data_IF_226212754280
#
_entry.id   IF_226212754280
#
_cell.length_a   1.000
_cell.length_b   1.000
_cell.length_c   1.000
_cell.angle_alpha   90.00
_cell.angle_beta   90.00
_cell.angle_gamma   90.00
#
_symmetry.space_group_name_H-M   'P 1'
#
loop_
_entity.id
_entity.type
_entity.pdbx_description
1 polymer ?
#
# COMPACT_ATOMS: atom_id res chain seq x y z
N UNK A 1 2.71 -5.43 -7.66
CA UNK A 1 1.38 -5.85 -7.22
C UNK A 1 1.12 -4.44 -7.08
N UNK A 2 -0.30 -4.14 -6.96
CA UNK A 2 -0.96 -2.80 -6.82
C UNK A 2 -1.60 -2.73 -5.84
N UNK A 3 -1.76 -2.04 -4.73
CA UNK A 3 -2.28 -2.22 -3.20
C UNK A 3 -2.50 -1.24 -2.26
N UNK A 4 -2.78 -0.87 -1.08
CA UNK A 4 -2.78 -0.22 0.04
C UNK A 4 -2.07 -0.51 1.23
N UNK A 5 -1.10 -0.47 1.52
CA UNK A 5 -0.52 -1.28 2.88
C UNK A 5 -1.27 -1.12 4.31
N UNK A 6 -2.51 -0.47 4.38
CA UNK A 6 -3.38 -0.65 5.10
C UNK A 6 -4.89 -0.36 4.44
N UNK A 7 -5.40 -1.29 3.54
CA UNK A 7 -6.69 -1.29 2.93
C UNK A 7 -8.04 -1.09 3.95
N UNK A 8 -7.86 -0.91 4.88
CA UNK A 8 -8.84 -0.65 6.16
C UNK A 8 -9.43 0.60 5.28
N UNK A 9 -11.04 0.49 5.60
CA UNK A 9 -11.89 0.87 5.14
C UNK A 9 -12.15 1.08 3.32
N UNK A 10 -11.54 0.39 2.61
CA UNK A 10 -11.50 0.70 0.72
C UNK A 10 -12.55 0.04 0.34
N UNK A 11 -13.13 -0.84 1.29
CA UNK A 11 -14.20 -1.58 0.51
C UNK A 11 -15.56 -1.43 0.91
N UNK A 12 -16.58 -0.63 -0.21
CA UNK A 12 -17.33 0.34 0.15
C UNK A 12 -18.98 -0.90 0.82
N UNK A 13 -18.29 -1.41 1.84
CA UNK A 13 -19.70 -1.30 2.82
C UNK A 13 -19.80 -1.01 4.45
N UNK A 14 -20.39 -0.09 4.56
CA UNK A 14 -20.47 0.75 5.37
C UNK A 14 -20.35 -0.33 6.96
N UNK A 15 -21.17 -1.38 6.68
CA UNK A 15 -20.82 -2.31 8.01
C UNK A 15 -19.11 -2.17 8.06
N UNK A 16 -18.24 -2.22 9.19
CA UNK A 16 -16.98 -2.69 10.01
C UNK A 16 -16.72 -4.04 9.23
N UNK A 17 -18.17 -5.05 8.98
CA UNK A 17 -17.56 -6.28 9.28
C UNK A 17 -17.57 -6.95 7.76
N UNK A 18 -17.42 -6.31 6.75
CA UNK A 18 -16.98 -6.51 5.65
C UNK A 18 -15.66 -6.23 4.49
N UNK A 19 -15.08 -5.16 5.12
CA UNK A 19 -13.86 -4.43 4.88
C UNK A 19 -12.76 -5.16 5.46
N UNK A 20 -11.87 -4.71 4.52
CA UNK A 20 -10.35 -5.67 5.11
C UNK A 20 -9.68 -5.18 6.84
N UNK A 21 -9.75 -6.05 7.66
CA UNK A 21 -9.28 -5.54 9.53
C UNK A 21 -7.98 -4.21 9.35
N UNK A 22 -8.40 -3.02 10.46
CA UNK A 22 -7.07 -2.13 10.39
C UNK A 22 -5.75 -3.06 10.62
N UNK A 23 -4.97 -3.16 10.04
CA UNK A 23 -3.36 -3.87 10.35
C UNK A 23 -2.93 -3.04 10.94
N UNK A 24 -3.30 -1.95 11.53
CA UNK A 24 -2.45 -1.08 12.25
C UNK A 24 -1.23 -0.19 11.70
N UNK A 25 -0.77 -0.57 10.06
CA UNK A 25 -0.09 0.39 9.50
C UNK A 25 -0.94 2.10 9.13
N UNK A 26 0.04 3.26 9.38
CA UNK A 26 -0.37 4.38 9.60
C UNK A 26 0.03 5.43 8.41
N UNK A 27 1.82 5.28 8.17
CA UNK A 27 2.60 5.93 7.22
C UNK A 27 3.50 4.77 7.21
N UNK A 28 3.96 4.93 5.62
CA UNK A 28 4.97 4.26 5.01
C UNK A 28 5.97 5.29 4.51
N UNK A 29 7.20 4.64 4.68
CA UNK A 29 8.76 5.54 4.14
C UNK A 29 9.45 4.28 3.66
N UNK A 30 9.57 4.84 2.30
CA UNK A 30 10.64 4.29 1.31
C UNK A 30 11.37 4.75 0.99
N UNK A 31 12.74 4.56 1.76
CA UNK A 31 14.33 5.00 0.79
C UNK A 31 15.02 4.01 -0.01
N UNK A 32 15.30 4.95 -0.86
CA UNK A 32 16.06 4.47 -2.22
C UNK A 32 17.44 4.43 -2.11
N UNK A 33 17.98 3.81 -2.33
CA UNK A 33 19.43 3.63 -2.41
C UNK A 33 20.80 3.15 -3.46
N UNK A 34 19.83 3.65 -4.69
CA UNK A 34 20.08 2.78 -6.39
C UNK A 34 20.85 4.48 -7.02
N UNK A 35 22.06 4.54 -6.57
CA UNK A 35 22.80 5.73 -7.35
C UNK A 35 23.45 5.62 -8.74
N UNK A 36 22.74 4.35 -9.58
CA UNK A 36 23.30 4.25 -11.08
C UNK A 36 21.59 4.72 -11.82
N UNK A 37 20.55 5.19 -11.19
CA UNK A 37 19.29 5.18 -11.63
C UNK A 37 19.59 5.98 -12.64
N UNK A 38 19.31 5.93 -14.12
CA UNK A 38 18.90 7.04 -15.06
C UNK A 38 17.78 6.81 -15.49
N UNK A 39 16.93 7.41 -16.33
CA UNK A 39 15.60 7.83 -16.72
C UNK A 39 15.82 7.44 -18.48
N UNK A 40 16.76 7.75 -18.87
CA UNK A 40 17.35 7.40 -20.40
C UNK A 40 17.76 6.43 -20.32
N UNK A 41 18.11 5.47 -19.78
CA UNK A 41 18.85 3.91 -19.71
C UNK A 41 18.16 3.19 -20.16
N UNK A 42 16.27 3.09 -20.11
CA UNK A 42 15.16 2.72 -20.03
C UNK A 42 14.93 1.45 -19.27
N UNK A 43 15.35 1.75 -18.28
CA UNK A 43 15.58 1.06 -16.77
C UNK A 43 14.20 1.96 -16.32
N UNK A 44 12.65 1.51 -16.44
CA UNK A 44 11.43 2.07 -15.84
C UNK A 44 10.95 2.05 -14.47
N UNK A 45 11.85 1.43 -13.74
CA UNK A 45 10.99 0.90 -12.30
C UNK A 45 11.29 2.10 -11.66
N UNK A 46 10.50 2.05 -10.32
CA UNK A 46 10.47 3.08 -9.50
C UNK A 46 8.88 2.52 -8.22
N UNK A 47 8.21 3.94 -8.15
CA UNK A 47 6.79 3.42 -7.32
C UNK A 47 6.13 4.28 -8.04
N UNK A 48 5.16 3.77 -8.70
CA UNK A 48 3.77 4.57 -9.34
C UNK A 48 2.42 4.70 -7.93
N UNK A 49 2.27 5.66 -7.91
CA UNK A 49 1.49 6.19 -6.82
C UNK A 49 0.03 6.75 -7.40
N UNK A 50 -0.71 6.45 -6.73
CA UNK A 50 -2.01 6.49 -7.10
C UNK A 50 -2.75 7.58 -6.69
N UNK A 51 -3.26 8.38 -7.08
CA UNK A 51 -3.66 9.86 -6.91
C UNK A 51 -5.55 9.89 -6.59
N UNK A 52 -5.95 10.05 -4.78
CA UNK A 52 -7.19 9.32 -4.84
C UNK A 52 -7.57 10.83 -4.69
N UNK A 53 -9.15 10.92 -4.03
CA UNK A 53 -9.78 12.03 -3.88
C UNK A 53 -9.35 12.01 -2.38
N UNK A 54 -9.13 13.41 -1.86
CA UNK A 54 -8.93 13.44 -0.62
C UNK A 54 -9.88 13.11 0.57
N UNK A 55 -11.21 13.64 -0.28
CA UNK A 55 -12.43 13.50 0.59
C UNK A 55 -13.69 12.46 0.62
N UNK A 56 -12.57 11.23 -0.18
CA UNK A 56 -13.52 9.62 0.02
C UNK A 56 -12.70 8.67 0.60
N UNK A 57 -13.19 7.98 1.20
CA UNK A 57 -12.38 6.47 1.63
C UNK A 57 -11.73 6.13 0.31
N UNK A 58 -10.39 5.87 0.50
CA UNK A 58 -9.73 5.05 -0.46
C UNK A 58 -10.02 3.84 -0.94
N UNK A 59 -10.64 3.30 -2.41
CA UNK A 59 -10.47 1.87 -2.70
C UNK A 59 -9.29 1.90 -3.23
N UNK A 60 -9.12 0.68 -3.30
CA UNK A 60 -7.63 -0.03 -4.86
C UNK A 60 -8.53 0.29 -5.61
N UNK A 61 -9.77 -1.02 -5.80
CA UNK A 61 -10.17 -0.50 -7.35
C UNK A 61 -10.21 0.31 -8.01
N UNK A 62 -11.24 1.51 -7.07
CA UNK A 62 -11.32 2.87 -7.64
C UNK A 62 -9.61 3.44 -8.16
N UNK A 63 -8.89 3.62 -7.15
CA UNK A 63 -7.96 3.85 -7.54
C UNK A 63 -6.91 4.12 -8.02
N UNK A 64 -7.36 2.80 -8.55
CA UNK A 64 -6.47 1.82 -10.06
C UNK A 64 -6.30 2.97 -11.19
N UNK A 65 -7.68 3.58 -11.66
CA UNK A 65 -8.22 4.19 -12.29
C UNK A 65 -7.89 5.60 -12.38
N UNK A 66 -7.62 6.25 -11.33
CA UNK A 66 -7.34 7.22 -10.77
C UNK A 66 -5.54 7.82 -11.60
N UNK A 67 -5.16 9.37 -11.87
CA UNK A 67 -3.90 10.09 -12.42
C UNK A 67 -3.25 8.79 -11.33
N UNK A 68 -1.58 8.77 -11.91
CA UNK A 68 -0.43 8.26 -10.88
C UNK A 68 0.42 9.42 -11.14
N UNK A 69 1.53 9.30 -10.33
CA UNK A 69 2.70 10.05 -10.02
C UNK A 69 3.98 8.86 -10.24
N UNK A 70 4.67 8.79 -11.32
CA UNK A 70 5.72 7.75 -10.75
C UNK A 70 7.06 8.45 -10.11
N UNK A 71 7.48 7.98 -8.84
CA UNK A 71 8.52 8.28 -8.04
C UNK A 71 9.62 7.46 -8.83
N UNK A 72 10.80 8.30 -9.05
CA UNK A 72 12.28 7.75 -9.64
C UNK A 72 13.03 6.90 -8.25
N UNK A 73 13.39 5.69 -8.47
CA UNK A 73 14.18 5.20 -7.43
C UNK A 73 15.64 5.40 -7.34
N UNK A 74 15.57 6.87 -7.25
CA UNK A 74 17.11 7.29 -7.34
C UNK A 74 17.67 7.28 -6.10
N UNK A 75 18.80 7.22 -5.61
CA UNK A 75 19.58 7.45 -4.26
C UNK A 75 19.24 8.67 -3.60
N UNK A 76 19.29 8.70 -2.44
CA UNK A 76 18.72 9.71 -1.17
C UNK A 76 17.54 10.13 -1.11
N UNK A 77 16.35 9.16 -1.87
CA UNK A 77 15.09 9.54 -2.13
C UNK A 77 14.33 9.24 -1.14
N UNK A 78 13.76 9.99 -0.04
CA UNK A 78 12.95 9.79 0.49
C UNK A 78 11.30 9.75 0.27
N UNK A 79 10.35 8.44 0.27
CA UNK A 79 9.01 8.68 -0.12
C UNK A 79 8.49 8.23 1.27
N UNK A 80 7.71 9.36 1.63
CA UNK A 80 6.62 9.14 2.97
C UNK A 80 5.14 9.40 2.59
N UNK A 81 4.41 8.41 2.72
CA UNK A 81 2.83 8.25 2.32
C UNK A 81 1.97 7.68 3.37
N UNK A 82 0.54 8.30 3.77
CA UNK A 82 -0.39 7.61 4.61
C UNK A 82 -0.90 5.82 3.77
N UNK A 83 -0.35 5.36 4.66
CA UNK A 83 -0.41 3.83 4.37
C UNK A 83 -2.36 3.25 3.72
N UNK A 84 -3.03 3.96 4.56
CA UNK A 84 -4.27 3.73 4.45
C UNK A 84 -4.95 4.64 2.93
N UNK A 85 -4.17 5.29 2.56
CA UNK A 85 -4.77 6.89 1.81
C UNK A 85 -4.32 6.64 -0.03
N UNK A 86 -2.76 6.06 -0.10
CA UNK A 86 -2.13 5.59 -1.39
C UNK A 86 -1.48 4.42 -1.80
N UNK A 87 -2.57 4.26 -2.55
CA UNK A 87 -2.91 2.95 -3.53
C UNK A 87 -1.22 3.24 -4.42
N UNK A 88 -0.48 2.20 -4.33
CA UNK A 88 0.50 1.87 -5.23
C UNK A 88 1.13 0.71 -5.88
N UNK A 89 2.35 1.21 -6.67
CA UNK A 89 2.76 -0.47 -7.32
C UNK A 89 4.07 -0.15 -7.64
N UNK A 90 5.10 -0.89 -7.46
CA UNK A 90 6.30 -1.09 -7.89
C UNK A 90 6.05 -1.44 -9.07
N UNK A 91 7.08 -0.64 -10.08
CA UNK A 91 7.34 -0.98 -11.56
C UNK A 91 8.57 -1.74 -11.79
N UNK A 92 8.22 -2.49 -12.27
CA UNK A 92 9.34 -3.76 -12.79
C UNK A 92 10.38 -3.16 -13.63
N UNK A 93 11.61 -3.18 -12.66
CA UNK A 93 13.11 -3.30 -13.39
C UNK A 93 13.17 -3.69 -14.40
N UNK A 94 14.08 -3.56 -15.25
CA UNK A 94 14.64 -3.66 -16.90
C UNK A 94 16.24 -4.36 -16.13
N UNK A 95 16.77 -5.61 -17.37
CA UNK A 95 18.15 -5.93 -16.88
C UNK A 95 18.18 -6.87 -15.78
N UNK A 96 19.73 -6.62 -15.45
CA UNK A 96 20.37 -7.31 -14.82
C UNK A 96 20.44 -6.86 -13.44
N UNK A 97 20.65 -5.37 -13.49
CA UNK A 97 21.11 -4.49 -12.38
C UNK A 97 20.70 -4.95 -10.62
N UNK A 98 20.41 -4.98 -9.98
CA UNK A 98 19.97 -5.04 -8.11
C UNK A 98 19.66 -3.69 -7.97
N UNK A 99 18.31 -3.84 -7.30
CA UNK A 99 17.53 -2.30 -7.14
C UNK A 99 17.10 -2.94 -5.54
N UNK A 100 17.54 -1.37 -4.26
CA UNK A 100 17.75 -1.62 -3.25
C UNK A 100 16.29 -0.38 -2.84
N UNK A 101 15.72 -0.69 -1.72
CA UNK A 101 14.85 0.37 -0.85
C UNK A 101 14.81 -0.29 0.45
N UNK A 102 15.03 0.53 1.42
CA UNK A 102 14.44 0.49 2.75
C UNK A 102 13.18 0.69 2.71
N UNK A 103 12.49 -0.28 3.41
CA UNK A 103 10.99 0.08 3.90
C UNK A 103 10.64 -0.10 5.72
N UNK A 104 10.36 1.66 5.79
CA UNK A 104 9.81 1.31 7.57
C UNK A 104 8.17 1.23 7.20
N UNK A 105 7.24 0.89 8.50
CA UNK A 105 6.27 1.15 8.24
C UNK A 105 5.83 1.73 9.98
N UNK A 106 5.56 2.75 10.04
CA UNK A 106 5.11 2.70 11.22
C UNK A 106 3.37 2.64 11.70
N UNK A 107 3.48 2.00 12.87
CA UNK A 107 2.38 1.43 13.49
C UNK A 107 1.82 1.94 14.51
N UNK A 108 0.52 2.01 14.36
CA UNK A 108 -0.66 1.95 15.37
C UNK A 108 -0.52 0.65 16.44
N UNK A 109 0.05 0.26 17.62
CA UNK A 109 -0.15 -0.71 18.27
C UNK A 109 -1.39 -1.39 18.59
N UNK A 110 -2.60 -0.51 18.98
CA UNK A 110 -3.66 -0.73 19.47
C UNK A 110 -4.29 -1.43 17.90
N UNK A 111 -4.68 -1.07 16.97
CA UNK A 111 -4.62 -1.59 16.15
C UNK A 111 -4.41 -2.88 15.56
N UNK A 112 -3.22 -2.76 15.28
CA UNK A 112 -2.66 -4.38 15.00
C UNK A 112 -2.74 -5.15 16.13
N UNK A 113 -2.85 -4.67 17.27
CA UNK A 113 -3.00 -5.78 18.66
C UNK A 113 -4.71 -6.78 18.07
N UNK A 114 -5.43 -6.05 17.80
CA UNK A 114 -6.66 -5.89 17.53
C UNK A 114 -7.16 -6.99 16.05
N UNK A 115 -6.06 -6.81 15.22
CA UNK A 115 -6.90 -7.02 13.55
C UNK A 115 -6.59 -8.79 13.84
N UNK A 116 -5.84 -9.77 14.84
CA UNK A 116 -5.81 -10.80 14.88
C UNK A 116 -6.82 -11.25 15.63
N UNK A 117 -7.61 -10.67 16.80
CA UNK A 117 -9.05 -10.97 17.26
C UNK A 117 -10.07 -10.56 16.08
N UNK A 118 -10.19 -9.93 15.67
CA UNK A 118 -10.66 -9.01 14.53
C UNK A 118 -11.25 -10.32 12.90
N UNK A 119 -9.86 -11.27 12.46
CA UNK A 119 -9.51 -12.11 11.54
C UNK A 119 -10.22 -13.45 12.31
N UNK A 120 -10.20 -13.85 13.70
CA UNK A 120 -10.52 -14.84 14.31
C UNK A 120 -11.88 -14.77 14.25
N UNK A 121 -12.87 -13.86 14.86
CA UNK A 121 -14.13 -13.75 15.11
C UNK A 121 -14.53 -13.73 13.49
N UNK A 122 -14.19 -13.33 12.47
CA UNK A 122 -14.98 -13.13 10.86
C UNK A 122 -14.84 -14.26 10.74
N UNK A 123 -13.58 -15.49 10.87
CA UNK A 123 -13.85 -17.02 10.46
C UNK A 123 -14.54 -17.41 11.33
N UNK A 124 -14.77 -17.67 12.29
CA UNK A 124 -16.02 -18.46 13.91
C UNK A 124 -17.58 -17.81 13.03
N UNK A 125 -17.35 -16.79 12.49
CA UNK A 125 -19.25 -16.41 11.88
C UNK A 125 -19.32 -16.95 10.40
N UNK A 126 -18.43 -16.75 9.31
CA UNK A 126 -18.49 -17.49 7.97
C UNK A 126 -18.97 -18.80 8.59
N UNK A 127 -18.07 -19.51 9.13
CA UNK A 127 -17.97 -21.22 9.60
C UNK A 127 -19.41 -21.28 10.07
N UNK A 128 -20.24 -20.36 10.89
CA UNK A 128 -21.55 -20.75 11.66
C UNK A 128 -22.49 -20.38 10.52
N UNK A 129 -22.66 -19.47 9.34
CA UNK A 129 -23.52 -19.67 8.18
C UNK A 129 -23.23 -20.49 7.10
N UNK A 130 -22.20 -21.40 7.20
CA UNK A 130 -22.44 -22.55 6.42
C UNK A 130 -23.04 -24.06 6.97
N UNK A 131 -23.59 -23.92 8.04
CA UNK A 131 -23.80 -24.72 8.93
C UNK A 131 -25.11 -25.00 9.24
#
# INVERSE_FOLDING_TARGET
AFHLDNPHGGDESEEEEKGTPDNGIRLTATYYLNPHWDPKSGNHGGLDMFLTNPKETPSPSKAKEGPKLRIAPHADTLVLYLSERMAHQIVETKGEDKWFALNLWCLNGGAMQSMAKKIVARRNKANKQDS
#
